data_IF_649986168338
#
_entry.id   IF_649986168338
#
_cell.length_a   1.000
_cell.length_b   1.000
_cell.length_c   1.000
_cell.angle_alpha   90.00
_cell.angle_beta   90.00
_cell.angle_gamma   90.00
#
_symmetry.space_group_name_H-M   'P 1'
#
loop_
_entity.id
_entity.type
_entity.pdbx_description
1 polymer ?
#
# COMPACT_ATOMS: atom_id res chain seq x y z
N UNK A 1 -2.02 -52.47 5.91
CA UNK A 1 -2.17 -51.67 7.04
C UNK A 1 -2.90 -50.54 6.83
N UNK A 2 -4.03 -50.00 7.71
CA UNK A 2 -5.29 -49.25 7.03
C UNK A 2 -5.33 -48.45 8.74
N UNK A 3 -4.75 -47.05 7.91
CA UNK A 3 -4.62 -45.73 9.04
C UNK A 3 -6.03 -45.25 8.94
N UNK A 4 -6.51 -45.17 10.53
CA UNK A 4 -7.58 -44.27 10.77
C UNK A 4 -7.41 -43.02 11.15
N UNK A 5 -7.36 -42.27 10.09
CA UNK A 5 -7.60 -40.48 10.38
C UNK A 5 -8.53 -39.73 10.12
N UNK A 6 -9.64 -40.11 9.97
CA UNK A 6 -11.59 -39.97 10.10
C UNK A 6 -12.20 -39.95 11.64
N UNK A 7 -11.49 -39.96 12.59
CA UNK A 7 -11.76 -40.10 14.10
C UNK A 7 -11.90 -38.65 15.23
N UNK A 8 -11.56 -37.15 14.53
CA UNK A 8 -11.41 -36.18 15.42
C UNK A 8 -12.61 -35.64 15.16
N UNK A 9 -13.54 -35.27 14.22
CA UNK A 9 -14.69 -34.73 13.91
C UNK A 9 -15.58 -35.03 14.93
N UNK A 10 -15.75 -35.31 16.10
CA UNK A 10 -16.59 -35.92 16.63
C UNK A 10 -16.81 -35.77 18.51
N UNK A 11 -16.34 -34.94 18.82
CA UNK A 11 -15.72 -34.46 20.34
C UNK A 11 -16.55 -32.96 20.72
N UNK A 12 -17.04 -32.04 19.99
CA UNK A 12 -17.57 -30.93 20.65
C UNK A 12 -19.37 -30.62 20.69
N UNK A 13 -19.70 -31.86 20.82
CA UNK A 13 -20.88 -31.85 21.24
C UNK A 13 -21.06 -32.13 22.95
N UNK A 14 -20.87 -31.33 23.62
CA UNK A 14 -21.19 -31.55 24.96
C UNK A 14 -20.54 -30.17 25.91
N UNK A 15 -21.70 -30.09 26.91
CA UNK A 15 -21.38 -28.57 28.30
C UNK A 15 -21.33 -27.30 27.32
N UNK A 16 -22.34 -26.80 26.83
CA UNK A 16 -23.12 -25.26 27.54
C UNK A 16 -24.24 -26.05 28.66
N UNK A 17 -24.57 -26.14 29.66
CA UNK A 17 -25.52 -26.74 30.58
C UNK A 17 -26.59 -25.74 31.07
N UNK A 18 -27.47 -26.11 30.99
CA UNK A 18 -28.61 -25.37 31.50
C UNK A 18 -28.75 -25.11 33.48
N UNK A 19 -28.61 -24.47 33.81
CA UNK A 19 -28.96 -23.80 35.12
C UNK A 19 -28.59 -22.97 35.57
N UNK A 20 -29.53 -21.32 36.10
CA UNK A 20 -30.32 -21.73 37.03
C UNK A 20 -31.31 -20.36 36.83
N UNK A 21 -32.50 -20.82 37.08
CA UNK A 21 -33.59 -19.64 38.08
C UNK A 21 -32.96 -19.17 38.92
N UNK A 22 -33.27 -17.49 38.92
CA UNK A 22 -33.11 -17.06 40.20
C UNK A 22 -34.25 -15.98 40.36
N UNK A 23 -35.49 -16.28 41.19
CA UNK A 23 -36.41 -15.54 41.37
C UNK A 23 -36.20 -14.61 41.41
N UNK A 24 -37.46 -13.24 41.46
CA UNK A 24 -37.02 -11.81 41.60
C UNK A 24 -37.74 -11.59 43.19
N UNK A 25 -36.71 -10.98 44.39
CA UNK A 25 -37.16 -10.38 45.34
C UNK A 25 -37.26 -8.90 45.07
N UNK A 26 -38.48 -8.13 45.36
CA UNK A 26 -38.57 -6.36 45.22
C UNK A 26 -37.75 -5.93 46.35
N UNK A 27 -37.20 -5.33 45.99
CA UNK A 27 -36.81 -4.21 47.65
C UNK A 27 -36.70 -2.75 46.54
N UNK A 28 -37.52 -1.74 47.15
CA UNK A 28 -37.72 -0.70 46.70
C UNK A 28 -36.44 0.08 47.48
N UNK A 29 -35.66 0.98 46.64
CA UNK A 29 -35.65 2.49 47.25
C UNK A 29 -33.76 2.30 47.29
N UNK A 30 -33.28 3.31 46.42
CA UNK A 30 -32.58 4.80 46.82
C UNK A 30 -31.77 5.06 45.27
N UNK A 31 -32.03 6.71 44.72
CA UNK A 31 -31.31 7.03 43.75
C UNK A 31 -29.81 7.03 43.74
N UNK A 32 -29.26 6.16 42.93
CA UNK A 32 -27.82 6.47 42.05
C UNK A 32 -28.29 7.62 41.25
N UNK A 33 -28.15 9.03 41.74
CA UNK A 33 -27.75 10.21 40.45
C UNK A 33 -26.93 9.00 39.42
N UNK A 34 -27.83 9.21 38.40
CA UNK A 34 -27.33 8.61 36.85
C UNK A 34 -26.68 9.68 36.13
N UNK A 35 -25.43 9.98 36.38
CA UNK A 35 -24.75 10.59 35.15
C UNK A 35 -24.49 9.76 34.41
N UNK A 36 -25.41 10.01 33.32
CA UNK A 36 -25.35 9.35 31.93
C UNK A 36 -24.33 9.51 31.47
N UNK A 37 -23.08 8.83 31.47
CA UNK A 37 -22.03 8.30 30.53
C UNK A 37 -22.85 7.95 29.16
N UNK A 38 -23.35 9.21 28.39
CA UNK A 38 -23.80 8.53 26.93
C UNK A 38 -22.24 8.15 26.15
N UNK A 39 -21.86 6.98 26.59
CA UNK A 39 -20.81 6.00 25.62
C UNK A 39 -21.66 5.68 24.76
N UNK A 40 -22.36 6.68 23.85
CA UNK A 40 -22.77 6.41 22.06
C UNK A 40 -21.50 6.53 21.77
N UNK A 41 -20.69 5.06 21.81
CA UNK A 41 -19.42 4.75 20.98
C UNK A 41 -20.22 4.84 19.52
N UNK A 42 -19.60 5.79 18.66
CA UNK A 42 -20.41 6.02 17.42
C UNK A 42 -19.42 4.54 16.76
N UNK A 43 -20.66 3.93 16.73
CA UNK A 43 -20.28 2.51 15.15
C UNK A 43 -20.81 3.31 14.17
N UNK A 44 -19.97 4.49 13.99
CA UNK A 44 -19.80 4.80 12.26
C UNK A 44 -18.79 3.51 12.07
N UNK A 45 -19.70 3.24 11.32
CA UNK A 45 -18.96 2.08 9.98
C UNK A 45 -17.45 3.26 9.10
N UNK A 46 -17.00 3.41 9.89
CA UNK A 46 -15.60 3.62 9.71
C UNK A 46 -14.72 2.98 9.01
N UNK A 47 -14.44 2.61 7.93
CA UNK A 47 -13.49 1.89 7.30
C UNK A 47 -11.93 2.73 7.60
N UNK A 48 -11.31 1.77 8.19
CA UNK A 48 -10.19 2.26 9.18
C UNK A 48 -9.25 2.81 7.87
N UNK A 49 -8.81 3.86 8.07
CA UNK A 49 -7.91 4.49 7.58
C UNK A 49 -6.77 4.14 6.27
N UNK A 50 -7.05 4.35 5.33
CA UNK A 50 -6.51 3.29 4.59
C UNK A 50 -4.86 3.25 4.92
N UNK A 51 -4.41 2.29 4.78
CA UNK A 51 -2.69 1.89 4.91
C UNK A 51 -2.86 1.73 6.41
N UNK A 52 -3.44 1.93 7.47
CA UNK A 52 -3.74 2.09 8.76
C UNK A 52 -2.99 -0.27 9.01
N UNK A 53 -2.56 -0.03 10.17
CA UNK A 53 -2.18 -1.54 10.38
C UNK A 53 -3.79 -2.48 10.42
N UNK A 54 -4.93 -1.93 11.16
CA UNK A 54 -5.96 -2.29 11.00
C UNK A 54 -6.69 -2.46 9.51
N UNK A 55 -6.16 -1.84 9.05
CA UNK A 55 -6.67 -1.87 7.38
C UNK A 55 -6.30 -2.97 6.53
N UNK A 56 -4.70 -3.21 6.83
CA UNK A 56 -3.87 -4.75 6.51
C UNK A 56 -4.30 -5.59 7.31
N UNK A 57 -4.87 -5.87 8.60
CA UNK A 57 -5.49 -7.35 8.88
C UNK A 57 -6.82 -7.35 8.31
N UNK A 58 -7.57 -6.43 7.60
CA UNK A 58 -9.02 -7.09 7.16
C UNK A 58 -8.65 -8.37 6.31
N UNK A 59 -9.48 -8.95 6.49
CA UNK A 59 -9.77 -9.99 4.95
C UNK A 59 -9.99 -10.07 3.45
N UNK A 60 -9.26 -9.11 3.33
CA UNK A 60 -9.52 -8.43 1.86
C UNK A 60 -8.15 -8.51 1.04
N UNK A 61 -8.43 -9.16 -0.23
CA UNK A 61 -7.03 -9.57 -1.12
C UNK A 61 -6.13 -8.61 -1.18
N UNK A 62 -6.67 -7.10 -2.02
CA UNK A 62 -5.52 -6.17 -1.88
C UNK A 62 -4.84 -5.82 -0.87
N UNK A 63 -5.63 -6.22 0.97
CA UNK A 63 -4.74 -5.44 2.28
C UNK A 63 -3.76 -6.67 2.45
N UNK A 64 -4.44 -8.01 2.00
CA UNK A 64 -2.92 -8.87 1.92
C UNK A 64 -2.14 -8.94 0.77
N UNK A 65 -2.33 -8.42 -0.43
CA UNK A 65 -1.25 -8.37 -1.26
C UNK A 65 -0.50 -6.99 -0.40
N UNK A 66 -0.95 -6.01 -0.04
CA UNK A 66 -0.13 -4.83 0.37
C UNK A 66 0.54 -5.07 1.61
N UNK A 67 0.09 -5.45 2.30
CA UNK A 67 0.86 -5.99 3.96
C UNK A 67 1.55 -6.84 3.68
N UNK A 68 1.93 -7.98 2.72
CA UNK A 68 2.88 -8.62 2.15
C UNK A 68 4.01 -8.08 1.31
N UNK A 69 3.44 -6.70 0.73
CA UNK A 69 4.85 -5.86 0.13
C UNK A 69 5.03 -5.10 1.28
N UNK A 70 4.66 -4.91 2.16
CA UNK A 70 5.37 -3.50 3.76
C UNK A 70 6.11 -4.38 4.56
N UNK A 71 5.46 -6.17 4.58
CA UNK A 71 6.33 -6.65 5.53
C UNK A 71 7.74 -7.34 5.12
N UNK A 72 8.63 -7.47 6.39
CA UNK A 72 10.09 -8.36 6.03
C UNK A 72 9.93 -9.95 5.97
N UNK A 73 10.34 -10.45 5.12
CA UNK A 73 10.31 -11.31 4.06
C UNK A 73 10.34 -12.80 5.85
N UNK A 74 10.93 -12.38 6.58
CA UNK A 74 11.03 -13.32 7.78
C UNK A 74 9.73 -13.41 8.17
N UNK A 75 8.55 -12.36 8.12
CA UNK A 75 7.20 -12.25 8.53
C UNK A 75 6.77 -12.60 7.94
N UNK A 76 6.60 -11.86 6.51
CA UNK A 76 5.47 -12.17 5.66
C UNK A 76 5.20 -13.91 5.23
N UNK A 77 6.22 -14.71 4.78
CA UNK A 77 6.49 -15.87 4.98
C UNK A 77 5.58 -16.83 5.76
N UNK A 78 4.96 -15.97 6.94
CA UNK A 78 4.03 -16.98 8.42
C UNK A 78 3.08 -16.82 7.70
N UNK A 79 2.55 -15.09 6.97
CA UNK A 79 1.20 -14.85 6.69
C UNK A 79 0.64 -15.90 5.73
N UNK A 80 -0.65 -16.37 5.87
CA UNK A 80 -1.10 -16.56 4.82
C UNK A 80 -1.75 -16.40 2.98
N UNK A 81 -1.29 -16.51 2.00
CA UNK A 81 -1.83 -15.47 0.95
C UNK A 81 -2.81 -15.73 0.95
N UNK A 82 -4.24 -16.99 1.47
CA UNK A 82 -5.44 -16.74 1.20
C UNK A 82 -5.94 -15.95 2.03
N UNK A 83 -6.97 -15.41 2.16
CA UNK A 83 -7.75 -14.54 2.26
C UNK A 83 -8.98 -14.79 3.60
N UNK A 84 -9.32 -15.87 3.42
CA UNK A 84 -10.15 -16.81 3.78
C UNK A 84 -9.33 -17.11 4.95
N UNK A 85 -8.22 -17.53 5.02
CA UNK A 85 -7.40 -17.96 6.48
C UNK A 85 -6.81 -16.62 7.33
N UNK A 86 -7.73 -17.28 8.80
CA UNK A 86 -7.32 -16.27 9.38
C UNK A 86 -5.76 -16.16 9.84
N UNK A 87 -5.21 -15.03 9.97
CA UNK A 87 -3.73 -14.85 10.59
C UNK A 87 -3.78 -15.40 12.22
N UNK A 88 -2.57 -16.26 11.86
CA UNK A 88 -2.46 -16.98 13.35
C UNK A 88 -1.82 -15.54 14.58
N UNK A 89 -2.45 -15.72 15.82
CA UNK A 89 -2.43 -14.45 16.54
C UNK A 89 -1.20 -14.24 16.84
N UNK A 90 0.10 -15.33 16.95
CA UNK A 90 1.53 -14.61 17.05
C UNK A 90 2.07 -14.23 15.52
N UNK A 91 1.58 -14.21 14.81
CA UNK A 91 1.83 -13.76 13.17
C UNK A 91 1.40 -12.19 13.64
N UNK A 92 0.07 -12.18 13.73
CA UNK A 92 -0.37 -10.61 13.87
C UNK A 92 0.35 -9.58 14.93
N UNK A 93 0.52 -10.22 15.97
CA UNK A 93 1.36 -9.47 17.29
C UNK A 93 2.71 -8.93 16.94
N UNK A 94 3.60 -9.99 16.11
CA UNK A 94 4.12 -9.98 14.73
C UNK A 94 4.59 -8.45 14.33
N UNK A 95 2.97 -8.33 12.92
CA UNK A 95 2.70 -7.58 12.32
C UNK A 95 2.51 -5.90 12.86
N UNK A 96 1.96 -6.15 14.13
CA UNK A 96 1.51 -5.15 14.75
C UNK A 96 3.12 -4.69 15.30
N UNK A 97 3.72 -5.32 16.28
CA UNK A 97 5.07 -4.74 16.85
C UNK A 97 5.85 -4.28 15.64
N UNK A 98 6.01 -4.44 14.53
CA UNK A 98 7.01 -4.28 12.80
C UNK A 98 6.27 -2.86 13.18
N UNK A 99 4.71 -2.81 12.75
CA UNK A 99 4.50 -1.69 12.30
C UNK A 99 4.64 -0.20 13.08
N UNK A 100 4.26 -0.89 14.58
CA UNK A 100 4.72 -0.16 15.62
C UNK A 100 5.63 0.51 15.95
N UNK A 101 6.89 -0.51 15.16
CA UNK A 101 8.49 -0.08 15.33
C UNK A 101 8.76 1.18 14.22
N UNK A 102 7.93 0.90 13.15
CA UNK A 102 8.12 1.45 11.76
C UNK A 102 7.96 2.94 11.74
N UNK A 103 6.37 3.06 12.45
CA UNK A 103 6.09 3.67 12.87
C UNK A 103 6.79 5.17 13.99
N UNK A 104 7.57 4.91 15.11
CA UNK A 104 8.08 4.93 15.45
C UNK A 104 9.68 5.79 14.86
N UNK A 105 10.19 4.96 13.68
CA UNK A 105 10.72 5.72 12.86
C UNK A 105 10.68 6.91 12.39
N UNK A 106 9.34 6.69 11.51
CA UNK A 106 8.82 7.43 10.61
C UNK A 106 8.33 8.94 11.81
N UNK A 107 7.68 8.63 12.61
CA UNK A 107 7.34 10.05 13.16
C UNK A 107 8.53 10.82 14.03
N UNK A 108 9.55 9.81 14.04
CA UNK A 108 10.95 10.20 14.47
C UNK A 108 11.56 10.84 13.94
N UNK A 109 11.18 11.14 12.07
CA UNK A 109 11.93 12.24 11.32
C UNK A 109 10.89 13.32 10.71
N UNK A 110 9.57 13.07 10.90
CA UNK A 110 8.58 14.26 10.71
C UNK A 110 8.81 15.08 11.74
N UNK A 111 9.22 15.11 12.85
CA UNK A 111 9.51 16.09 14.23
C UNK A 111 10.55 16.73 14.19
N UNK A 112 11.68 16.92 12.99
CA UNK A 112 12.09 18.13 13.16
C UNK A 112 11.48 19.46 13.08
N UNK A 113 10.91 20.24 14.37
CA UNK A 113 10.75 21.70 13.67
C UNK A 113 12.31 22.39 13.80
N UNK A 114 12.96 23.06 12.87
CA UNK A 114 13.80 23.92 13.06
C UNK A 114 15.20 23.38 12.10
N UNK A 115 14.65 23.84 10.58
CA UNK A 115 16.24 24.09 9.36
C UNK A 115 15.31 24.97 8.91
N UNK A 116 15.41 26.27 9.54
CA UNK A 116 15.26 27.51 8.64
C UNK A 116 16.59 27.90 8.35
N UNK A 117 16.49 28.83 7.26
CA UNK A 117 17.74 29.23 6.39
C UNK A 117 18.85 29.97 7.12
N UNK A 118 19.87 29.86 7.01
CA UNK A 118 20.90 30.68 6.53
C UNK A 118 22.33 30.50 6.54
N UNK A 119 23.08 30.10 5.57
CA UNK A 119 24.64 31.24 5.39
C UNK A 119 25.34 30.91 4.29
N UNK A 120 25.16 32.08 3.38
CA UNK A 120 25.68 32.07 1.89
C UNK A 120 27.61 32.16 2.74
N UNK A 121 28.47 31.47 2.40
CA UNK A 121 30.36 31.60 2.82
C UNK A 121 30.55 30.92 1.77
N UNK A 122 30.93 31.79 0.38
CA UNK A 122 31.91 31.59 -0.57
C UNK A 122 33.37 30.77 -0.08
N UNK A 123 33.83 29.64 -0.64
CA UNK A 123 35.23 29.52 -1.25
C UNK A 123 35.06 28.38 -2.34
N UNK A 124 35.82 28.61 -3.00
CA UNK A 124 36.60 28.14 -4.19
C UNK A 124 37.80 27.44 -3.52
N UNK A 125 37.37 25.89 -3.96
CA UNK A 125 38.62 25.38 -4.08
C UNK A 125 38.62 24.25 -5.67
N UNK A 126 39.27 24.77 -6.78
CA UNK A 126 39.55 24.21 -7.97
C UNK A 126 40.64 22.77 -7.82
N UNK A 127 39.23 21.73 -7.74
CA UNK A 127 40.15 20.36 -7.61
C UNK A 127 39.78 19.49 -8.87
N UNK A 128 40.74 20.13 -9.67
CA UNK A 128 41.09 19.30 -10.98
C UNK A 128 41.79 17.43 -10.65
N UNK A 129 40.38 17.06 -11.36
CA UNK A 129 40.51 15.43 -11.77
C UNK A 129 39.95 14.79 -12.84
N UNK A 130 40.60 14.83 -14.01
CA UNK A 130 40.79 14.52 -15.27
C UNK A 130 40.73 13.25 -15.28
N UNK A 131 39.77 12.02 -15.39
CA UNK A 131 39.33 10.81 -15.52
C UNK A 131 38.46 10.68 -17.34
N UNK A 132 39.39 10.83 -18.28
CA UNK A 132 39.51 10.13 -19.64
C UNK A 132 39.24 9.09 -19.05
N UNK A 133 37.95 8.71 -19.20
CA UNK A 133 37.32 6.68 -19.19
C UNK A 133 36.89 6.54 -20.37
N UNK A 134 37.89 6.36 -22.02
CA UNK A 134 37.79 5.82 -22.96
C UNK A 134 37.61 4.43 -23.21
N UNK A 135 36.65 4.10 -22.90
CA UNK A 135 36.08 2.62 -22.80
C UNK A 135 35.82 2.38 -24.55
N UNK A 136 36.17 1.55 -24.95
CA UNK A 136 36.33 1.48 -27.10
C UNK A 136 35.41 0.41 -26.78
N UNK A 137 34.36 0.68 -27.69
CA UNK A 137 33.72 -0.54 -28.32
C UNK A 137 34.44 -2.08 -28.73
N UNK A 138 33.40 -2.85 -28.17
CA UNK A 138 33.32 -3.93 -28.74
C UNK A 138 32.11 -4.99 -28.62
N UNK A 139 31.70 -4.76 -30.21
CA UNK A 139 30.49 -5.72 -30.59
C UNK A 139 30.69 -7.03 -30.40
N UNK A 140 29.74 -8.03 -30.11
CA UNK A 140 29.48 -9.24 -30.20
C UNK A 140 27.83 -9.87 -30.89
N UNK A 141 27.89 -9.64 -31.99
CA UNK A 141 26.68 -10.36 -32.17
C UNK A 141 26.33 -11.40 -31.93
N UNK A 142 25.26 -11.30 -31.18
CA UNK A 142 24.66 -12.43 -30.79
C UNK A 142 23.07 -12.83 -31.17
N UNK A 143 23.11 -13.18 -32.10
CA UNK A 143 21.92 -14.33 -33.34
C UNK A 143 21.00 -14.61 -32.12
N UNK A 144 19.59 -13.96 -31.55
CA UNK A 144 18.59 -14.46 -30.65
C UNK A 144 17.80 -14.97 -31.86
N UNK A 145 17.39 -16.38 -31.42
CA UNK A 145 16.60 -16.54 -32.36
C UNK A 145 15.25 -17.04 -32.14
N UNK A 146 14.12 -16.83 -32.41
CA UNK A 146 12.86 -16.98 -32.88
C UNK A 146 12.09 -18.19 -32.64
N UNK A 147 11.59 -18.22 -31.19
CA UNK A 147 11.08 -19.34 -30.26
C UNK A 147 9.72 -18.73 -29.43
N UNK A 148 8.73 -18.71 -29.56
CA UNK A 148 7.20 -18.38 -29.51
C UNK A 148 6.85 -17.71 -28.44
N UNK A 149 5.65 -17.00 -28.72
CA UNK A 149 4.51 -15.79 -28.29
C UNK A 149 4.29 -16.87 -26.91
N UNK A 150 4.92 -16.34 -26.00
CA UNK A 150 3.30 -16.58 -24.62
C UNK A 150 2.00 -16.32 -25.36
N UNK A 151 0.90 -17.22 -24.89
CA UNK A 151 -0.68 -17.48 -24.88
C UNK A 151 -0.94 -16.06 -23.82
N UNK A 152 -1.29 -15.23 -24.41
CA UNK A 152 -2.60 -14.29 -23.24
C UNK A 152 -2.87 -15.37 -22.40
N UNK A 153 -2.71 -15.46 -21.09
CA UNK A 153 -3.67 -16.04 -20.35
C UNK A 153 -4.45 -15.08 -19.97
N UNK A 154 -5.75 -15.38 -20.51
CA UNK A 154 -6.70 -14.25 -20.32
C UNK A 154 -7.56 -14.56 -18.79
N UNK A 155 -7.11 -13.66 -18.42
CA UNK A 155 -7.76 -13.37 -16.54
C UNK A 155 -9.10 -12.87 -16.95
N UNK A 156 -9.94 -12.82 -17.13
CA UNK A 156 -11.69 -13.39 -17.20
C UNK A 156 -11.42 -12.25 -15.46
N UNK A 157 -11.52 -11.34 -15.88
CA UNK A 157 -12.71 -10.11 -15.10
C UNK A 157 -13.15 -8.79 -15.31
N UNK A 158 -14.14 -9.66 -16.46
CA UNK A 158 -14.94 -8.84 -16.85
C UNK A 158 -16.27 -8.82 -16.11
N UNK A 159 -16.24 -7.46 -15.08
CA UNK A 159 -17.01 -6.88 -14.75
C UNK A 159 -17.42 -5.66 -15.42
N UNK A 160 -18.56 -5.42 -16.26
CA UNK A 160 -18.71 -4.75 -17.60
C UNK A 160 -19.40 -3.20 -16.74
N UNK A 161 -18.53 -2.31 -16.77
CA UNK A 161 -18.20 -1.30 -17.07
C UNK A 161 -17.47 -0.73 -17.67
N UNK A 162 -18.25 -0.27 -19.11
CA UNK A 162 -17.78 -0.08 -20.46
C UNK A 162 -16.68 1.44 -20.13
N UNK A 163 -15.68 0.99 -19.20
CA UNK A 163 -14.22 2.32 -19.08
C UNK A 163 -13.26 1.93 -20.01
N UNK A 164 -12.30 2.75 -20.20
CA UNK A 164 -11.15 2.55 -20.93
C UNK A 164 -10.01 1.75 -20.24
N UNK A 165 -9.39 1.21 -20.75
CA UNK A 165 -7.90 -0.26 -20.57
C UNK A 165 -7.62 0.27 -19.48
N UNK A 166 -7.68 -0.93 -18.34
CA UNK A 166 -6.50 -0.90 -17.55
C UNK A 166 -5.46 -0.14 -17.41
N UNK A 167 -4.69 0.73 -16.86
CA UNK A 167 -3.13 1.57 -17.29
C UNK A 167 -3.16 2.14 -18.71
N UNK A 168 -4.55 2.67 -19.33
CA UNK A 168 -4.38 3.17 -20.33
C UNK A 168 -4.28 4.80 -20.02
N UNK A 169 -4.04 5.33 -20.57
CA UNK A 169 -3.59 7.14 -20.58
C UNK A 169 -5.05 7.71 -19.97
N UNK A 170 -6.30 6.98 -19.99
CA UNK A 170 -7.68 7.35 -20.43
C UNK A 170 -8.09 6.85 -18.70
N UNK A 171 -7.59 5.96 -18.71
CA UNK A 171 -8.10 5.21 -17.17
C UNK A 171 -7.33 6.28 -16.27
N UNK A 172 -6.05 6.65 -16.68
CA UNK A 172 -5.50 7.56 -15.38
C UNK A 172 -6.20 8.69 -15.04
N UNK A 173 -6.54 9.28 -16.05
CA UNK A 173 -7.04 10.61 -16.07
C UNK A 173 -8.63 10.96 -15.28
N UNK A 174 -8.76 9.48 -14.70
CA UNK A 174 -10.34 9.82 -14.56
C UNK A 174 -10.56 10.10 -13.11
N UNK A 175 -11.08 10.52 -12.54
CA UNK A 175 -11.14 11.43 -11.13
C UNK A 175 -11.64 10.37 -10.22
N UNK A 176 -10.88 8.93 -10.14
CA UNK A 176 -11.22 8.20 -8.85
C UNK A 176 -9.72 8.08 -8.03
N UNK A 177 -9.75 7.93 -6.99
CA UNK A 177 -8.60 7.45 -6.00
C UNK A 177 -7.48 6.73 -6.33
N UNK A 178 -8.15 5.72 -6.65
CA UNK A 178 -6.94 4.50 -7.22
C UNK A 178 -6.22 5.01 -8.68
N UNK A 179 -6.96 5.31 -9.54
CA UNK A 179 -6.53 5.45 -10.65
C UNK A 179 -5.47 6.87 -10.43
N UNK A 180 -6.08 8.30 -9.48
CA UNK A 180 -5.21 9.28 -9.46
C UNK A 180 -3.44 8.60 -8.49
N UNK A 181 -3.61 7.87 -7.54
CA UNK A 181 -2.72 7.43 -7.36
C UNK A 181 -1.46 6.99 -7.44
N UNK A 182 -2.09 5.63 -8.90
CA UNK A 182 -1.65 4.85 -9.76
C UNK A 182 -0.89 6.32 -10.99
N UNK A 183 -1.42 7.17 -11.30
CA UNK A 183 -1.14 7.89 -12.23
C UNK A 183 0.18 8.50 -11.46
N UNK A 184 0.37 9.02 -10.16
CA UNK A 184 0.94 10.30 -9.35
C UNK A 184 2.73 9.38 -9.29
N UNK A 185 2.59 7.29 -9.28
CA UNK A 185 3.70 6.85 -8.89
C UNK A 185 4.27 6.67 -10.09
N UNK A 186 3.75 6.56 -11.38
CA UNK A 186 4.26 6.72 -12.82
C UNK A 186 5.05 7.90 -13.20
N UNK A 187 4.47 9.08 -12.81
CA UNK A 187 4.90 9.98 -13.14
C UNK A 187 6.33 10.76 -12.66
N UNK A 188 7.36 11.23 -13.19
CA UNK A 188 8.13 11.81 -12.85
C UNK A 188 7.65 13.65 -11.53
N UNK A 189 8.88 13.34 -10.74
CA UNK A 189 8.39 13.86 -9.10
C UNK A 189 7.77 15.23 -9.98
N UNK A 190 8.26 15.73 -10.88
CA UNK A 190 7.74 17.66 -10.88
C UNK A 190 6.73 17.44 -11.56
N UNK A 191 6.24 16.26 -12.28
CA UNK A 191 4.36 16.14 -12.95
C UNK A 191 3.93 15.65 -11.52
N UNK A 192 4.46 14.69 -11.02
CA UNK A 192 4.04 14.17 -10.42
C UNK A 192 3.37 14.95 -9.15
N UNK A 193 3.72 16.20 -8.68
CA UNK A 193 3.62 17.54 -8.02
C UNK A 193 2.54 18.59 -8.30
N UNK A 194 2.71 18.39 -9.85
CA UNK A 194 1.32 19.18 -10.58
C UNK A 194 0.01 18.88 -10.70
N UNK A 195 0.28 17.22 -10.30
CA UNK A 195 -1.13 16.79 -9.90
C UNK A 195 -1.67 16.77 -8.88
N UNK A 196 -3.26 17.01 -8.36
CA UNK A 196 -3.71 17.21 -7.07
C UNK A 196 -3.76 15.82 -6.43
N UNK A 197 -4.22 15.75 -5.24
CA UNK A 197 -3.87 14.35 -4.63
C UNK A 197 -5.25 14.08 -4.57
N UNK A 198 -6.31 15.80 -4.33
CA UNK A 198 -7.38 15.06 -4.30
C UNK A 198 -7.90 14.50 -5.59
N UNK A 199 -9.13 13.44 -5.83
CA UNK A 199 -9.76 13.52 -6.80
C UNK A 199 -11.06 14.17 -7.04
N UNK A 200 -11.54 15.10 -6.15
CA UNK A 200 -12.41 16.18 -6.62
C UNK A 200 -11.90 17.79 -7.42
N UNK A 201 -10.54 17.15 -6.84
CA UNK A 201 -9.82 18.41 -8.25
C UNK A 201 -9.46 18.17 -9.63
N UNK A 202 -10.14 19.03 -10.41
CA UNK A 202 -9.46 18.55 -11.71
C UNK A 202 -7.74 18.75 -11.99
N UNK A 203 -7.47 17.66 -13.09
CA UNK A 203 -6.33 18.25 -13.62
C UNK A 203 -6.08 19.22 -14.03
N UNK A 204 -5.13 20.15 -14.11
CA UNK A 204 -5.42 21.73 -14.76
C UNK A 204 -5.06 21.25 -16.30
N UNK A 205 -5.13 21.25 -17.49
CA UNK A 205 -5.19 21.30 -18.83
C UNK A 205 -3.85 21.22 -19.38
N UNK A 206 -3.03 21.99 -18.38
CA UNK A 206 -1.74 22.39 -19.05
C UNK A 206 -0.77 21.12 -18.63
N UNK A 207 -1.33 20.59 -17.32
CA UNK A 207 -0.93 19.40 -16.67
C UNK A 207 -0.96 18.06 -17.63
N UNK A 208 -2.65 17.87 -17.60
CA UNK A 208 -3.11 16.53 -18.40
C UNK A 208 -2.13 17.11 -19.82
N UNK A 209 -2.33 17.72 -20.08
CA UNK A 209 -1.30 17.73 -21.61
C UNK A 209 -0.04 17.06 -22.02
N UNK A 210 0.60 17.90 -20.37
CA UNK A 210 1.95 17.14 -20.38
C UNK A 210 2.14 15.67 -20.05
N UNK A 211 0.87 15.20 -19.31
CA UNK A 211 0.77 13.83 -19.38
C UNK A 211 0.80 12.77 -20.19
N UNK A 212 -0.28 13.21 -21.01
CA UNK A 212 -0.67 13.22 -22.52
C UNK A 212 1.13 12.40 -23.37
N UNK A 213 1.36 13.67 -23.39
CA UNK A 213 2.77 13.75 -23.75
C UNK A 213 4.00 12.48 -22.93
N UNK A 214 3.69 12.76 -21.75
CA UNK A 214 4.92 11.47 -21.47
C UNK A 214 4.68 10.46 -21.58
N UNK A 215 3.09 9.75 -21.47
CA UNK A 215 2.59 8.33 -21.55
C UNK A 215 3.02 8.07 -23.53
N UNK A 216 3.02 9.19 -24.35
CA UNK A 216 3.05 8.86 -25.49
C UNK A 216 4.45 8.31 -25.71
N UNK A 217 5.22 8.56 -24.74
CA UNK A 217 7.11 8.31 -25.14
C UNK A 217 7.24 6.66 -24.67
N UNK A 218 8.42 6.40 -25.42
CA UNK A 218 8.60 4.28 -25.19
C UNK A 218 8.84 4.04 -23.51
N UNK A 219 8.51 3.19 -23.01
CA UNK A 219 9.05 2.74 -21.60
C UNK A 219 10.34 3.43 -21.41
N UNK A 220 11.47 3.04 -22.36
CA UNK A 220 12.65 3.30 -21.71
C UNK A 220 12.95 5.09 -21.61
N UNK A 221 12.59 5.60 -22.64
CA UNK A 221 12.52 6.97 -22.09
C UNK A 221 11.39 7.23 -20.83
N UNK A 222 10.47 7.16 -20.74
CA UNK A 222 9.74 7.25 -19.46
C UNK A 222 10.39 6.79 -18.06
N UNK A 223 11.33 5.67 -18.17
CA UNK A 223 12.18 5.74 -17.02
C UNK A 223 12.88 6.34 -16.50
N UNK A 224 14.05 6.47 -17.84
CA UNK A 224 15.16 7.42 -18.15
C UNK A 224 14.89 8.93 -17.47
N UNK A 225 13.72 9.84 -17.67
CA UNK A 225 12.74 10.55 -17.11
C UNK A 225 12.87 10.33 -16.03
N UNK A 226 12.23 9.50 -15.47
CA UNK A 226 11.60 8.97 -14.22
C UNK A 226 13.37 8.85 -13.22
N UNK A 227 14.24 8.38 -13.75
CA UNK A 227 15.27 8.38 -12.52
C UNK A 227 16.09 9.61 -12.87
N UNK A 228 16.26 10.78 -14.24
CA UNK A 228 16.52 12.07 -13.94
C UNK A 228 16.02 12.93 -12.71
N UNK A 229 14.76 12.95 -12.54
CA UNK A 229 13.95 13.39 -12.05
C UNK A 229 14.59 13.02 -10.15
N UNK A 230 14.99 11.99 -9.92
CA UNK A 230 15.78 11.87 -8.47
C UNK A 230 16.88 12.54 -8.63
N UNK A 231 18.15 13.18 -9.95
CA UNK A 231 19.04 13.27 -9.51
C UNK A 231 19.45 14.89 -9.06
N UNK A 232 18.12 15.79 -9.63
CA UNK A 232 18.56 17.16 -9.27
C UNK A 232 17.79 17.32 -7.84
N UNK A 233 17.53 16.54 -6.89
CA UNK A 233 17.15 16.67 -5.19
C UNK A 233 18.72 16.69 -4.77
N UNK A 234 19.92 16.47 -4.98
CA UNK A 234 20.95 16.59 -4.19
C UNK A 234 22.04 17.24 -4.14
N UNK A 235 21.60 18.65 -4.76
CA UNK A 235 22.25 19.68 -4.59
C UNK A 235 21.56 20.76 -3.45
#
# INVERSE_FOLDING_TARGET
MVSFNMLWKLCVIVAFGLSATVTATDVAKEQPKKESLDNRFPRKNEEPPMYSVEWYLLPEPENRACLLEKLPFDVAKDVPEDCDEPIDSAVEKRIRKFFSLRGLIFTSMSSYPGLDETNNVDQTTQGSLDSSFTNKEDEPSSKSQEVPKPESMDTEEETDTAGPPKFSVEWYLLPKPINRGSLRDKLPWEMRNAVPEDCNEPILPVVEKRIRKFFSLSEKEQILEHASSYGHQSI
#
